data_IF_961838759558
#
_entry.id   IF_961838759558
#
_cell.length_a   1.000
_cell.length_b   1.000
_cell.length_c   1.000
_cell.angle_alpha   90.00
_cell.angle_beta   90.00
_cell.angle_gamma   90.00
#
_symmetry.space_group_name_H-M   'P 1'
#
loop_
_entity.id
_entity.type
_entity.pdbx_description
1 polymer ?
#
# COMPACT_ATOMS: atom_id res chain seq x y z
N UNK A 1 18.11 -32.57 -19.40
CA UNK A 1 17.65 -32.42 -17.64
C UNK A 1 18.30 -31.63 -16.74
N UNK A 2 18.05 -30.08 -17.59
CA UNK A 2 18.37 -29.02 -17.07
C UNK A 2 17.59 -27.86 -16.53
N UNK A 3 17.17 -28.05 -15.17
CA UNK A 3 16.47 -27.00 -14.60
C UNK A 3 17.06 -26.84 -13.23
N UNK A 4 16.83 -25.39 -12.33
CA UNK A 4 16.35 -24.65 -12.72
C UNK A 4 16.55 -23.59 -12.82
N UNK A 5 16.83 -22.23 -13.52
CA UNK A 5 17.09 -20.56 -14.03
C UNK A 5 16.63 -20.32 -12.77
N UNK A 6 17.35 -20.35 -11.39
CA UNK A 6 17.50 -19.57 -10.19
C UNK A 6 18.34 -18.31 -10.91
N UNK A 7 17.75 -17.08 -11.13
CA UNK A 7 17.65 -15.57 -10.87
C UNK A 7 16.77 -14.84 -11.40
N UNK A 8 15.61 -14.89 -10.60
CA UNK A 8 14.37 -13.65 -10.54
C UNK A 8 14.81 -13.10 -8.88
N UNK A 9 16.18 -12.61 -8.94
CA UNK A 9 16.68 -11.56 -7.86
C UNK A 9 15.66 -10.11 -8.82
N UNK A 10 14.85 -9.44 -7.97
CA UNK A 10 14.30 -8.30 -7.93
C UNK A 10 14.98 -6.95 -7.72
N UNK A 11 16.06 -7.37 -8.55
CA UNK A 11 17.27 -6.10 -8.59
C UNK A 11 16.48 -5.23 -9.26
N UNK A 12 16.04 -4.10 -7.99
CA UNK A 12 14.88 -2.82 -8.44
C UNK A 12 15.15 -2.47 -9.27
N UNK A 13 14.19 -1.77 -10.62
CA UNK A 13 14.56 -1.14 -11.22
C UNK A 13 14.18 0.49 -10.47
N UNK A 14 14.59 0.71 -9.15
CA UNK A 14 14.92 1.95 -9.16
C UNK A 14 15.75 2.74 -10.07
N UNK A 15 15.12 3.15 -10.87
CA UNK A 15 15.98 4.22 -11.87
C UNK A 15 17.34 5.40 -10.94
N UNK A 16 18.53 4.51 -9.82
CA UNK A 16 18.89 5.34 -9.83
C UNK A 16 18.75 6.23 -8.15
N UNK A 17 17.16 5.74 -8.38
CA UNK A 17 16.48 6.27 -7.05
C UNK A 17 16.99 5.81 -5.79
N UNK A 18 17.13 4.50 -5.50
CA UNK A 18 17.28 3.35 -4.49
C UNK A 18 17.39 4.31 -2.91
N UNK A 19 18.81 4.55 -2.92
CA UNK A 19 18.80 5.33 -2.10
C UNK A 19 17.66 6.40 -1.63
N UNK A 20 17.47 7.00 -2.57
CA UNK A 20 16.04 7.76 -1.90
C UNK A 20 14.77 7.17 -1.55
N UNK A 21 14.42 5.98 -2.21
CA UNK A 21 13.56 5.17 -1.91
C UNK A 21 13.96 4.48 -0.31
N UNK A 22 14.98 3.91 0.08
CA UNK A 22 15.27 3.52 1.36
C UNK A 22 15.22 4.49 2.26
N UNK A 23 15.79 5.59 2.14
CA UNK A 23 16.05 6.68 3.01
C UNK A 23 14.29 7.25 3.15
N UNK A 24 13.42 6.98 2.73
CA UNK A 24 12.12 7.46 2.62
C UNK A 24 10.94 6.42 3.61
N UNK A 25 11.71 5.28 3.08
CA UNK A 25 11.10 3.99 3.77
C UNK A 25 11.44 3.89 5.25
N UNK A 26 12.49 3.93 5.47
CA UNK A 26 13.09 4.52 6.75
C UNK A 26 12.55 5.40 7.87
N UNK A 27 12.33 6.62 7.59
CA UNK A 27 11.52 7.79 7.77
C UNK A 27 9.91 7.21 8.17
N UNK A 28 9.45 6.70 6.88
CA UNK A 28 7.96 6.22 7.60
C UNK A 28 7.79 5.29 8.33
N UNK A 29 8.94 4.43 9.13
CA UNK A 29 9.24 3.17 9.64
C UNK A 29 9.16 3.84 11.11
N UNK A 30 10.08 4.45 11.30
CA UNK A 30 10.50 5.55 12.47
C UNK A 30 9.58 6.54 13.15
N UNK A 31 8.70 6.63 12.32
CA UNK A 31 7.91 7.94 12.66
C UNK A 31 6.44 7.28 12.81
N UNK A 32 6.23 7.43 14.24
CA UNK A 32 4.84 6.69 14.46
C UNK A 32 3.47 7.71 14.55
N UNK A 33 3.74 9.03 14.01
CA UNK A 33 2.62 9.87 13.99
C UNK A 33 2.36 9.96 12.59
N UNK A 34 1.26 10.72 12.23
CA UNK A 34 0.68 10.58 10.90
C UNK A 34 1.21 11.67 9.98
N UNK A 35 1.79 10.86 9.16
CA UNK A 35 2.70 11.65 7.79
C UNK A 35 1.95 12.11 6.31
N UNK A 36 2.27 13.26 5.89
CA UNK A 36 1.98 13.53 4.97
C UNK A 36 3.42 13.38 3.87
N UNK A 37 3.37 13.03 2.98
CA UNK A 37 4.83 12.95 1.82
C UNK A 37 4.43 13.27 0.85
N UNK A 38 4.88 14.32 0.27
CA UNK A 38 4.40 14.89 -1.54
C UNK A 38 5.84 14.73 -2.28
N UNK A 39 5.42 13.88 -3.45
CA UNK A 39 6.94 14.07 -4.52
C UNK A 39 6.44 14.72 -5.14
N UNK A 40 6.84 15.68 -6.08
CA UNK A 40 7.00 16.75 -6.87
C UNK A 40 8.36 16.20 -8.00
N UNK A 41 7.86 16.37 -9.40
CA UNK A 41 9.09 16.48 -10.15
C UNK A 41 7.99 16.31 -11.46
N UNK A 42 8.92 17.18 -12.62
CA UNK A 42 8.78 16.94 -14.24
C UNK A 42 7.77 15.71 -14.46
N UNK A 43 7.10 16.40 -15.23
CA UNK A 43 6.40 14.77 -16.36
C UNK A 43 7.43 14.22 -16.83
N UNK A 44 7.48 12.58 -16.66
CA UNK A 44 8.25 11.75 -17.54
C UNK A 44 9.03 11.18 -16.73
N UNK A 45 9.31 11.88 -15.34
CA UNK A 45 10.79 12.06 -14.25
C UNK A 45 10.23 10.24 -13.91
N UNK A 46 9.42 9.39 -14.05
CA UNK A 46 9.13 8.16 -13.28
C UNK A 46 8.87 8.37 -12.02
N UNK A 47 7.67 8.95 -11.78
CA UNK A 47 6.85 9.42 -10.38
C UNK A 47 6.28 8.32 -9.95
N UNK A 48 5.30 7.41 -11.22
CA UNK A 48 4.55 6.66 -10.91
C UNK A 48 5.10 5.74 -10.90
N UNK A 49 6.05 4.78 -11.52
CA UNK A 49 6.91 3.52 -11.14
C UNK A 49 7.91 3.75 -9.93
N UNK A 50 8.21 4.87 -9.86
CA UNK A 50 8.56 4.68 -8.46
C UNK A 50 7.87 4.65 -7.38
N UNK A 51 6.49 4.88 -6.81
CA UNK A 51 5.44 4.90 -6.01
C UNK A 51 5.15 3.50 -5.90
N UNK A 52 4.91 2.85 -6.96
CA UNK A 52 4.96 0.96 -7.25
C UNK A 52 5.96 0.43 -6.54
N UNK A 53 7.14 0.81 -7.22
CA UNK A 53 7.84 -0.15 -6.77
C UNK A 53 9.13 0.06 -4.96
N UNK A 54 8.14 1.65 -4.82
CA UNK A 54 8.41 2.03 -2.82
C UNK A 54 7.32 1.28 -2.38
N UNK A 55 6.32 0.91 -2.66
CA UNK A 55 5.19 0.10 -2.02
C UNK A 55 5.81 -1.42 -2.25
N UNK A 56 5.99 -1.46 -2.89
CA UNK A 56 7.10 -3.34 -3.18
C UNK A 56 7.84 -2.87 -2.32
N UNK A 57 8.90 -2.23 -1.56
CA UNK A 57 9.98 -2.52 -0.79
C UNK A 57 9.30 -2.19 0.65
N UNK A 58 8.14 -1.60 0.15
CA UNK A 58 7.48 -1.51 1.79
C UNK A 58 6.69 -3.29 2.46
N UNK A 59 6.30 -3.94 1.51
CA UNK A 59 5.60 -5.06 1.44
C UNK A 59 6.62 -6.01 1.78
N UNK A 60 7.83 -5.73 0.97
CA UNK A 60 9.14 -6.67 1.52
C UNK A 60 9.66 -6.62 3.18
N UNK A 61 9.20 -5.39 3.62
CA UNK A 61 9.64 -5.10 5.28
C UNK A 61 8.15 -4.92 6.12
N UNK A 62 7.55 -5.77 5.49
CA UNK A 62 6.16 -6.06 6.34
C UNK A 62 5.28 -4.91 6.74
N UNK A 63 5.56 -3.77 5.68
CA UNK A 63 4.59 -2.49 6.44
C UNK A 63 3.85 -2.89 5.19
N UNK A 64 2.46 -2.67 6.13
CA UNK A 64 0.61 -2.43 4.94
C UNK A 64 0.80 -1.63 4.09
N UNK A 65 0.64 -1.37 3.09
CA UNK A 65 0.73 -0.37 2.00
C UNK A 65 -0.34 -0.55 0.92
N UNK A 66 -1.22 0.77 1.04
CA UNK A 66 -2.28 0.53 -0.20
C UNK A 66 -1.77 2.02 -1.66
N UNK A 67 -1.84 1.20 -2.51
CA UNK A 67 -1.23 1.96 -3.74
C UNK A 67 -2.57 2.30 -4.46
N UNK A 68 -3.13 3.56 -4.42
CA UNK A 68 -4.45 3.74 -4.97
C UNK A 68 -3.98 5.18 -6.50
N UNK A 69 -4.63 4.74 -7.76
CA UNK A 69 -4.24 5.38 -8.82
C UNK A 69 -5.31 6.32 -8.76
N UNK A 70 -5.35 7.68 -8.49
CA UNK A 70 -6.59 8.58 -8.65
C UNK A 70 -6.84 9.12 -10.54
N UNK A 71 -5.73 8.72 -11.22
CA UNK A 71 -6.34 8.92 -12.53
C UNK A 71 -6.93 8.00 -13.17
N UNK A 72 -6.64 6.43 -12.84
CA UNK A 72 -7.31 5.48 -12.87
C UNK A 72 -8.90 5.82 -12.88
N UNK A 73 -8.90 5.84 -11.45
CA UNK A 73 -10.09 5.79 -10.81
C UNK A 73 -10.96 6.78 -10.47
N UNK A 74 -10.69 8.33 -11.17
CA UNK A 74 -11.38 9.43 -12.03
C UNK A 74 -12.87 9.27 -12.49
N UNK A 75 -12.87 8.31 -13.30
CA UNK A 75 -14.48 7.94 -13.78
C UNK A 75 -15.11 7.44 -12.66
N UNK A 76 -14.78 7.00 -11.96
CA UNK A 76 -16.06 6.11 -11.21
C UNK A 76 -16.68 7.16 -10.11
N UNK A 77 -17.85 7.30 -10.21
CA UNK A 77 -18.82 8.16 -9.28
C UNK A 77 -18.74 8.24 -8.20
N UNK A 78 -17.94 7.76 -7.55
CA UNK A 78 -17.77 7.59 -6.12
C UNK A 78 -16.05 7.18 -5.06
N UNK A 79 -15.04 8.29 -5.88
CA UNK A 79 -13.55 8.24 -5.50
C UNK A 79 -13.31 7.56 -4.03
N UNK A 80 -14.18 8.25 -3.14
CA UNK A 80 -14.32 7.69 -1.63
C UNK A 80 -14.53 6.69 -1.54
N UNK A 81 -15.59 6.16 -2.10
CA UNK A 81 -15.84 4.45 -1.64
C UNK A 81 -15.18 3.52 -1.94
N UNK A 82 -14.56 3.79 -3.41
CA UNK A 82 -13.29 3.31 -3.73
C UNK A 82 -12.05 3.06 -2.99
N UNK A 83 -11.65 4.42 -2.25
CA UNK A 83 -10.41 4.35 -1.77
C UNK A 83 -10.98 3.52 0.20
N UNK A 84 -12.42 3.80 0.34
CA UNK A 84 -12.81 3.48 1.85
C UNK A 84 -12.60 1.66 1.39
N UNK A 85 -13.33 1.16 0.23
CA UNK A 85 -13.07 -0.46 0.32
C UNK A 85 -11.63 -0.96 0.44
N UNK A 86 -10.43 -0.29 -0.47
CA UNK A 86 -8.92 -0.63 -0.26
C UNK A 86 -8.89 -0.76 1.33
N UNK A 87 -9.14 0.70 2.01
CA UNK A 87 -8.24 0.43 3.52
C UNK A 87 -8.95 -0.52 3.96
N UNK A 88 -11.00 -1.04 4.00
CA UNK A 88 -11.29 -1.76 4.67
C UNK A 88 -10.86 -3.45 4.73
N UNK A 89 -10.20 -3.66 3.22
CA UNK A 89 -9.68 -4.74 2.83
C UNK A 89 -8.70 -4.95 3.58
N UNK A 90 -7.77 -4.10 3.18
CA UNK A 90 -6.35 -4.03 4.01
C UNK A 90 -6.74 -4.22 5.99
N UNK A 91 -7.04 -3.55 6.54
CA UNK A 91 -7.75 -3.43 7.70
C UNK A 91 -7.95 -4.80 8.22
N UNK A 92 -9.18 -5.52 7.49
CA UNK A 92 -9.80 -6.71 7.84
C UNK A 92 -8.31 -8.27 7.69
N UNK A 93 -7.21 -7.23 6.97
CA UNK A 93 -5.98 -8.50 7.06
C UNK A 93 -5.13 -8.14 7.87
N UNK A 94 -5.20 -7.18 9.10
CA UNK A 94 -4.44 -6.73 9.65
C UNK A 94 -5.05 -6.35 11.62
N UNK A 95 -6.37 -6.24 10.95
CA UNK A 95 -6.86 -6.35 12.56
C UNK A 95 -6.94 -7.62 13.40
N UNK A 96 -6.86 -8.09 14.62
CA UNK A 96 -6.99 -9.37 15.44
C UNK A 96 -8.87 -9.17 15.17
N UNK A 97 -9.16 -10.58 15.09
CA UNK A 97 -10.56 -11.43 14.89
C UNK A 97 -11.37 -11.51 16.26
N UNK A 98 -11.21 -10.23 16.62
CA UNK A 98 -11.66 -9.58 18.76
C UNK A 98 -13.22 -8.78 18.17
N UNK A 99 -14.20 -8.83 16.97
CA UNK A 99 -15.10 -8.06 17.00
C UNK A 99 -16.19 -8.68 16.19
N UNK A 100 -16.21 -10.51 16.27
CA UNK A 100 -17.15 -11.39 15.67
C UNK A 100 -18.52 -11.42 16.55
N UNK A 101 -18.43 -10.76 17.57
CA UNK A 101 -19.09 -11.47 18.92
C UNK A 101 -19.78 -10.39 19.94
N UNK A 102 -20.26 -9.10 18.97
CA UNK A 102 -21.79 -8.13 19.81
C UNK A 102 -22.69 -7.57 19.15
N UNK A 103 -23.01 -8.42 17.85
CA UNK A 103 -24.12 -7.57 17.32
C UNK A 103 -25.54 -8.79 17.46
N UNK A 104 -25.94 -9.96 18.33
CA UNK A 104 -27.13 -10.59 18.61
C UNK A 104 -27.30 -9.73 19.68
N UNK A 105 -28.25 -8.98 19.51
CA UNK A 105 -28.91 -8.38 20.53
C UNK A 105 -30.67 -8.23 20.02
N UNK A 106 -31.16 -9.11 20.57
CA UNK A 106 -32.54 -9.37 20.57
C UNK A 106 -33.70 -8.70 20.24
N UNK A 107 -34.37 -9.39 19.30
CA UNK A 107 -35.58 -9.25 18.75
C UNK A 107 -36.49 -9.92 19.62
N UNK A 108 -37.16 -8.99 20.71
CA UNK A 108 -38.72 -8.25 21.06
C UNK A 108 -39.39 -9.80 21.17
N UNK A 109 -39.54 -9.70 22.74
CA UNK A 109 -40.76 -10.63 23.18
C UNK A 109 -41.50 -9.44 23.57
N UNK A 110 -42.67 -9.04 22.52
CA UNK A 110 -44.38 -8.62 22.66
C UNK A 110 -45.09 -9.29 22.16
#
# INVERSE_FOLDING_TARGET
>A
MTSPTSTDSPKAIFFGLQPFGENFANLVQRIDEPLVIALDGPWGSGKSPFARQWAGLLRQRKVPVIVFDAFANDHQPDASLALAAEITALARQHLPEDRKRHCHGNRAGV
#
